data_IF_601233592828
#
_entry.id   IF_601233592828
#
_cell.length_a   1.000
_cell.length_b   1.000
_cell.length_c   1.000
_cell.angle_alpha   90.00
_cell.angle_beta   90.00
_cell.angle_gamma   90.00
#
_symmetry.space_group_name_H-M   'P 1'
#
loop_
_entity.id
_entity.type
_entity.pdbx_description
1 polymer ?
#
# COMPACT_ATOMS: atom_id res chain seq x y z
N UNK A 1 19.49 35.32 -6.61
CA UNK A 1 19.20 34.27 -6.52
C UNK A 1 17.82 33.52 -6.89
N UNK A 2 17.09 33.20 -8.03
CA UNK A 2 15.86 32.27 -8.31
C UNK A 2 16.04 31.48 -7.63
N UNK A 3 15.20 30.87 -6.95
CA UNK A 3 14.72 29.45 -5.97
C UNK A 3 14.17 28.35 -6.89
N UNK A 4 14.71 27.58 -7.44
CA UNK A 4 14.04 26.58 -8.07
C UNK A 4 12.85 25.78 -7.66
N UNK A 5 11.71 25.63 -8.01
CA UNK A 5 10.84 24.88 -7.76
C UNK A 5 10.54 23.68 -7.15
N UNK A 6 10.06 22.71 -6.22
CA UNK A 6 10.19 21.20 -5.89
C UNK A 6 9.63 20.39 -6.83
N UNK A 7 9.05 21.19 -7.79
CA UNK A 7 8.31 19.91 -8.89
C UNK A 7 9.27 19.47 -9.85
N UNK A 8 10.70 19.08 -10.08
CA UNK A 8 11.46 18.43 -11.15
C UNK A 8 12.16 17.14 -10.44
N UNK A 9 12.25 17.20 -9.25
CA UNK A 9 13.11 16.35 -8.36
C UNK A 9 11.86 14.74 -8.07
N UNK A 10 10.68 15.03 -7.90
CA UNK A 10 9.71 14.04 -7.54
C UNK A 10 9.08 12.95 -8.67
N UNK A 11 9.19 13.29 -9.77
CA UNK A 11 8.72 12.90 -11.24
C UNK A 11 9.74 11.74 -11.62
N UNK A 12 10.88 12.00 -11.14
CA UNK A 12 12.24 11.41 -11.13
C UNK A 12 11.65 9.60 -10.76
N UNK A 13 11.38 9.69 -9.61
CA UNK A 13 11.44 8.33 -8.81
C UNK A 13 10.42 7.30 -9.21
N UNK A 14 9.49 7.92 -9.66
CA UNK A 14 8.28 6.34 -10.28
C UNK A 14 9.03 6.59 -12.00
N UNK A 15 9.09 7.52 -12.36
CA UNK A 15 9.71 7.43 -13.71
C UNK A 15 11.66 6.97 -13.95
N UNK A 16 12.09 6.99 -12.84
CA UNK A 16 13.41 6.44 -12.65
C UNK A 16 13.33 4.45 -12.58
N UNK A 17 12.61 4.56 -11.99
CA UNK A 17 11.83 2.83 -11.26
C UNK A 17 11.23 2.46 -12.89
N UNK A 18 10.71 3.01 -13.57
CA UNK A 18 9.62 2.41 -14.53
C UNK A 18 10.84 2.43 -15.77
N UNK A 19 12.16 3.29 -15.45
CA UNK A 19 12.82 3.31 -16.77
C UNK A 19 14.07 2.06 -16.04
N UNK A 20 14.39 1.84 -15.01
CA UNK A 20 15.48 0.77 -14.59
C UNK A 20 14.83 -0.69 -15.31
N UNK A 21 13.31 -0.85 -15.02
CA UNK A 21 12.53 -1.99 -15.47
C UNK A 21 12.97 -1.86 -17.54
N UNK A 22 13.00 -0.76 -17.91
CA UNK A 22 12.69 -0.95 -19.50
C UNK A 22 14.58 -0.83 -19.63
N UNK A 23 15.16 -0.56 -19.13
CA UNK A 23 16.74 -0.90 -19.57
C UNK A 23 17.47 -2.36 -19.27
N UNK A 24 16.55 -3.24 -18.12
CA UNK A 24 17.02 -4.56 -17.48
C UNK A 24 16.83 -5.32 -19.05
N UNK A 25 15.61 -4.80 -19.93
CA UNK A 25 15.17 -6.06 -20.56
C UNK A 25 15.92 -6.65 -22.04
N UNK A 26 16.97 -5.46 -22.16
CA UNK A 26 17.52 -5.61 -23.45
C UNK A 26 18.53 -6.63 -23.72
N UNK A 27 18.62 -7.79 -22.48
CA UNK A 27 19.81 -8.71 -22.64
C UNK A 27 19.54 -10.25 -22.28
N UNK A 28 17.77 -10.48 -21.95
CA UNK A 28 17.70 -12.01 -21.85
C UNK A 28 16.92 -12.47 -22.61
N UNK A 29 16.90 -13.44 -23.41
CA UNK A 29 15.36 -14.22 -24.11
C UNK A 29 14.61 -14.96 -23.68
N UNK A 30 14.39 -14.69 -21.85
CA UNK A 30 13.65 -15.11 -21.21
C UNK A 30 12.83 -13.85 -20.39
N UNK A 31 11.38 -13.63 -21.27
CA UNK A 31 10.29 -13.02 -20.39
C UNK A 31 10.03 -13.57 -19.57
N UNK A 32 10.77 -13.42 -18.28
CA UNK A 32 10.57 -13.42 -16.77
C UNK A 32 9.84 -12.27 -16.89
N UNK A 33 7.96 -12.01 -16.79
CA UNK A 33 7.35 -11.13 -16.15
C UNK A 33 8.10 -10.74 -14.73
N UNK A 34 9.05 -9.83 -14.22
CA UNK A 34 9.57 -9.30 -13.24
C UNK A 34 7.96 -8.39 -12.32
N UNK A 35 7.35 -9.83 -12.07
CA UNK A 35 6.26 -9.07 -11.30
C UNK A 35 6.90 -8.07 -10.46
N UNK A 36 6.88 -6.84 -10.29
CA UNK A 36 7.39 -5.97 -9.45
C UNK A 36 6.70 -5.89 -7.97
N UNK A 37 7.31 -6.85 -6.81
CA UNK A 37 6.69 -7.46 -5.96
C UNK A 37 6.43 -5.61 -5.08
N UNK A 38 4.94 -5.25 -5.16
CA UNK A 38 4.81 -4.21 -4.21
C UNK A 38 5.33 -4.65 -2.69
N UNK A 39 6.01 -4.47 -2.52
CA UNK A 39 6.67 -5.17 -0.75
C UNK A 39 6.12 -4.13 0.23
N UNK A 40 6.74 -4.75 1.39
CA UNK A 40 6.40 -3.92 2.44
C UNK A 40 7.30 -2.52 2.71
N UNK A 41 9.04 -2.62 2.22
CA UNK A 41 9.52 -1.32 1.54
C UNK A 41 9.07 -0.42 0.91
N UNK A 42 8.52 -0.83 -0.12
CA UNK A 42 8.02 -0.23 -1.40
C UNK A 42 6.79 0.80 -0.77
N UNK A 43 6.13 0.06 0.10
CA UNK A 43 4.47 0.28 0.48
C UNK A 43 4.97 1.70 1.80
N UNK A 44 6.30 1.31 2.31
CA UNK A 44 6.70 2.30 3.89
C UNK A 44 7.25 3.27 3.09
N UNK A 45 8.07 3.51 1.55
CA UNK A 45 8.41 4.79 0.94
C UNK A 45 6.96 5.31 0.66
N UNK A 46 5.81 4.66 0.08
CA UNK A 46 5.05 5.33 -0.11
C UNK A 46 4.16 6.27 0.34
N UNK A 47 4.29 5.34 1.99
CA UNK A 47 3.43 6.29 3.58
C UNK A 47 4.47 7.45 3.53
N UNK A 48 5.73 7.00 3.82
CA UNK A 48 6.78 8.43 3.58
C UNK A 48 6.48 9.78 2.72
N UNK A 49 6.04 9.54 1.49
CA UNK A 49 5.67 10.31 0.35
C UNK A 49 4.26 10.95 0.81
N UNK A 50 3.45 9.87 0.79
CA UNK A 50 1.94 10.64 1.03
C UNK A 50 2.05 11.22 2.50
N UNK A 51 2.82 11.11 3.37
CA UNK A 51 2.70 11.84 4.81
C UNK A 51 3.20 13.33 4.49
N UNK A 52 4.37 13.28 3.36
CA UNK A 52 5.27 14.25 3.51
C UNK A 52 4.27 15.24 2.46
N UNK A 53 3.03 15.16 1.73
CA UNK A 53 2.36 15.68 0.57
C UNK A 53 1.19 16.04 1.08
N UNK A 54 0.23 14.68 1.62
CA UNK A 54 -1.28 14.99 2.06
C UNK A 54 -1.80 14.95 3.26
N UNK A 55 -0.92 14.61 4.35
CA UNK A 55 -0.75 14.84 5.52
C UNK A 55 -1.94 16.29 6.10
N UNK A 56 -2.57 16.22 6.64
CA UNK A 56 -3.38 17.22 7.17
C UNK A 56 -4.06 18.10 6.34
N UNK A 57 -4.07 17.28 4.99
CA UNK A 57 -5.12 17.80 3.72
C UNK A 57 -6.28 17.30 3.89
N UNK A 58 -7.22 18.25 3.43
CA UNK A 58 -9.03 17.75 3.00
C UNK A 58 -9.15 17.26 1.98
N UNK A 59 -10.33 16.11 2.16
CA UNK A 59 -10.53 14.99 0.46
C UNK A 59 -11.45 16.01 -0.07
N UNK A 60 -11.05 16.38 -1.19
CA UNK A 60 -11.68 17.64 -1.89
C UNK A 60 -12.78 16.67 -2.77
N UNK A 61 -12.50 15.68 -3.69
CA UNK A 61 -12.81 15.30 -4.77
C UNK A 61 -12.51 13.28 -4.09
N UNK A 62 -13.74 12.60 -4.21
CA UNK A 62 -13.37 10.82 -4.26
C UNK A 62 -14.24 10.37 -5.82
N UNK A 63 -13.61 10.04 -6.46
CA UNK A 63 -13.40 9.45 -7.92
C UNK A 63 -13.16 7.53 -8.12
N UNK A 64 -13.94 6.79 -9.16
CA UNK A 64 -13.45 5.83 -9.17
C UNK A 64 -13.50 5.40 -10.52
N UNK A 65 -12.80 6.04 -10.90
CA UNK A 65 -12.50 5.85 -12.36
C UNK A 65 -12.80 4.32 -13.27
N UNK A 66 -11.94 3.18 -12.54
CA UNK A 66 -11.81 1.75 -13.03
C UNK A 66 -12.54 0.88 -11.77
N UNK A 67 -13.59 0.00 -11.95
CA UNK A 67 -14.01 -0.53 -11.31
C UNK A 67 -13.23 -0.85 -9.82
N UNK A 68 -11.96 -1.57 -9.70
CA UNK A 68 -10.98 -1.74 -8.87
C UNK A 68 -9.71 -0.27 -8.58
N UNK A 69 -10.27 0.84 -8.59
CA UNK A 69 -9.05 2.01 -8.60
C UNK A 69 -9.90 3.24 -7.90
N UNK A 70 -9.30 4.26 -7.30
CA UNK A 70 -9.59 5.17 -6.29
C UNK A 70 -8.99 6.77 -6.86
N UNK A 71 -9.61 7.57 -7.01
CA UNK A 71 -8.80 8.54 -7.54
C UNK A 71 -9.14 9.55 -6.25
N UNK A 72 -8.67 10.18 -5.38
CA UNK A 72 -8.53 11.19 -4.47
C UNK A 72 -8.05 12.65 -5.08
N UNK A 73 -8.44 13.29 -4.52
CA UNK A 73 -8.19 14.40 -5.01
C UNK A 73 -8.10 15.55 -2.94
N UNK A 74 -6.78 15.77 -2.80
CA UNK A 74 -6.32 16.19 -1.30
C UNK A 74 -5.98 17.47 -1.75
N UNK A 75 -7.09 19.07 -0.92
CA UNK A 75 -6.30 19.94 -0.71
C UNK A 75 -5.26 20.07 0.51
N UNK A 76 -4.24 20.49 -0.03
CA UNK A 76 -3.67 20.90 1.91
C UNK A 76 -2.65 22.65 1.30
N UNK A 77 -2.86 22.98 2.32
CA UNK A 77 -1.95 24.32 2.18
C UNK A 77 -0.93 24.96 1.07
N UNK A 78 -0.19 24.02 0.80
CA UNK A 78 1.07 23.67 -0.29
C UNK A 78 0.53 23.81 -1.86
N UNK A 79 -1.16 23.16 -1.89
CA UNK A 79 -1.65 22.54 -3.07
C UNK A 79 -2.58 22.11 -3.04
N UNK A 80 -2.64 21.14 -4.58
CA UNK A 80 -3.55 20.10 -4.47
C UNK A 80 -2.95 19.10 -5.54
N UNK A 81 -3.26 17.60 -4.89
CA UNK A 81 -2.61 16.68 -4.94
C UNK A 81 -4.00 15.46 -5.21
N UNK A 82 -3.50 14.70 -6.46
CA UNK A 82 -4.27 13.48 -6.92
C UNK A 82 -3.56 12.56 -5.97
N UNK A 83 -4.26 11.24 -5.46
CA UNK A 83 -3.53 10.39 -4.98
C UNK A 83 -4.59 8.73 -5.66
N UNK A 84 -3.80 8.17 -6.62
CA UNK A 84 -4.29 6.79 -7.04
C UNK A 84 -4.14 5.99 -6.19
N UNK A 85 -5.16 4.98 -5.30
CA UNK A 85 -5.38 3.98 -4.85
C UNK A 85 -5.66 3.01 -5.95
N UNK A 86 -4.89 1.44 -6.52
CA UNK A 86 -5.44 0.65 -7.16
C UNK A 86 -5.64 -0.76 -6.56
N UNK A 87 -6.65 -1.67 -6.26
CA UNK A 87 -6.52 -2.94 -5.63
C UNK A 87 -6.63 -3.54 -7.43
N UNK A 88 -5.93 -3.52 -8.36
CA UNK A 88 -5.99 -4.20 -9.68
C UNK A 88 -5.19 -6.07 -9.48
N UNK A 89 -5.56 -6.70 -10.02
CA UNK A 89 -5.37 -7.89 -9.28
C UNK A 89 -3.85 -7.91 -9.99
N UNK A 90 -3.56 -7.92 -11.18
CA UNK A 90 -2.15 -8.00 -11.49
C UNK A 90 -0.71 -7.04 -10.96
N UNK A 91 -1.61 -5.58 -10.97
CA UNK A 91 -0.96 -4.58 -10.46
C UNK A 91 -1.33 -3.60 -9.59
N UNK A 92 -1.60 -3.77 -8.35
CA UNK A 92 -1.76 -3.03 -7.11
C UNK A 92 -0.80 -1.83 -7.18
N UNK A 93 -1.37 -0.70 -6.63
CA UNK A 93 -0.70 -0.03 -6.84
C UNK A 93 -1.69 1.52 -5.67
N UNK A 94 -0.21 1.99 -5.51
CA UNK A 94 -0.25 3.73 -5.11
C UNK A 94 0.43 4.75 -5.12
N UNK A 95 0.00 5.52 -5.53
CA UNK A 95 0.90 6.84 -6.28
C UNK A 95 -0.10 8.52 -6.66
N UNK A 96 1.44 9.24 -6.17
CA UNK A 96 0.35 10.45 -6.70
C UNK A 96 0.57 10.83 -8.04
N UNK A 97 -0.14 11.59 -8.41
CA UNK A 97 -0.28 11.56 -10.11
C UNK A 97 -1.18 13.34 -9.82
N UNK A 98 -0.64 13.95 -11.30
CA UNK A 98 -1.40 15.44 -11.76
C UNK A 98 -1.88 14.66 -13.07
N UNK A 99 -2.32 13.52 -13.42
CA UNK A 99 -3.33 12.96 -14.51
C UNK A 99 -4.89 13.29 -13.59
N UNK A 100 -5.78 13.76 -14.28
CA UNK A 100 -7.36 13.57 -13.87
C UNK A 100 -8.04 12.65 -14.63
N UNK A 101 -7.69 11.15 -14.33
CA UNK A 101 -8.22 10.34 -14.98
C UNK A 101 -10.17 10.37 -15.40
N UNK A 102 -11.47 10.69 -16.41
CA UNK A 102 -11.85 10.20 -16.51
C UNK A 102 -13.13 9.84 -15.38
N UNK A 103 -14.25 10.08 -14.88
CA UNK A 103 -14.85 8.96 -14.05
C UNK A 103 -15.56 8.78 -15.18
N UNK A 104 -16.65 7.58 -14.64
CA UNK A 104 -18.03 7.00 -15.12
C UNK A 104 -19.26 7.81 -14.86
N UNK A 105 -20.26 8.21 -15.79
CA UNK A 105 -21.13 9.04 -15.71
C UNK A 105 -22.39 8.94 -14.70
N UNK A 106 -22.45 7.90 -14.12
CA UNK A 106 -22.75 7.32 -12.67
C UNK A 106 -21.71 6.99 -11.59
N UNK A 107 -21.68 7.86 -10.74
CA UNK A 107 -20.81 7.11 -9.53
C UNK A 107 -21.20 5.73 -9.21
N UNK A 108 -20.31 4.97 -8.57
CA UNK A 108 -20.42 3.02 -8.27
C UNK A 108 -20.63 3.91 -6.38
N UNK A 109 -21.78 2.56 -6.31
CA UNK A 109 -22.15 2.54 -4.64
C UNK A 109 -20.94 2.56 -3.64
N UNK A 110 -19.45 2.41 -3.69
CA UNK A 110 -19.14 2.32 -2.91
C UNK A 110 -18.22 4.09 -3.19
N UNK A 111 -18.06 4.55 -3.75
CA UNK A 111 -17.68 5.81 -3.94
C UNK A 111 -18.93 7.15 -3.37
N UNK A 112 -20.51 6.85 -3.80
CA UNK A 112 -21.35 7.20 -2.91
C UNK A 112 -21.14 7.02 -1.86
N UNK A 113 -20.81 5.93 -0.70
CA UNK A 113 -20.78 6.04 0.49
C UNK A 113 -19.51 6.51 0.87
N UNK A 114 -18.36 6.60 0.48
CA UNK A 114 -17.10 7.10 0.66
C UNK A 114 -17.57 8.65 0.97
N UNK A 115 -18.36 8.92 -0.51
CA UNK A 115 -18.38 10.19 -0.37
C UNK A 115 -19.67 10.86 0.83
N UNK A 116 -19.84 9.91 1.65
CA UNK A 116 -21.16 10.15 2.52
C UNK A 116 -20.16 10.59 4.15
N UNK A 117 -19.52 9.27 4.09
CA UNK A 117 -18.25 9.15 5.07
C UNK A 117 -17.03 10.03 5.30
N UNK A 118 -16.57 10.09 4.52
CA UNK A 118 -15.26 11.05 4.70
C UNK A 118 -15.38 12.23 3.63
N UNK A 119 -15.71 12.58 2.71
CA UNK A 119 -15.64 14.14 1.90
C UNK A 119 -15.57 15.10 2.55
N UNK A 120 -14.41 16.35 2.00
CA UNK A 120 -13.94 17.01 2.95
C UNK A 120 -13.46 16.85 4.07
N UNK A 121 -13.35 15.49 4.58
CA UNK A 121 -12.53 15.34 5.81
C UNK A 121 -11.23 15.02 6.00
N UNK A 122 -10.68 15.40 7.13
CA UNK A 122 -8.93 15.66 7.04
C UNK A 122 -8.34 14.68 7.19
N UNK A 123 -6.95 14.43 6.88
CA UNK A 123 -6.49 13.02 6.37
C UNK A 123 -5.27 13.55 7.90
N UNK A 124 -5.71 12.90 9.19
CA UNK A 124 -5.18 12.52 10.05
C UNK A 124 -4.13 11.92 10.32
N UNK A 125 -3.55 10.79 9.89
CA UNK A 125 -2.67 9.58 9.89
C UNK A 125 -2.66 9.18 8.34
N UNK A 126 -1.40 8.57 7.91
CA UNK A 126 -1.28 7.64 7.37
C UNK A 126 0.12 6.49 7.29
N UNK A 127 -0.35 5.38 7.50
CA UNK A 127 -0.05 4.83 8.48
C UNK A 127 0.22 2.95 7.69
N UNK A 128 1.66 2.35 7.78
CA UNK A 128 2.05 0.95 7.44
C UNK A 128 1.45 0.12 8.68
N UNK A 129 0.93 -0.88 8.52
CA UNK A 129 0.61 -1.61 10.00
C UNK A 129 2.12 -2.53 9.57
N UNK A 130 2.89 -2.43 10.77
CA UNK A 130 4.46 -4.50 10.51
C UNK A 130 5.02 -4.04 9.40
N UNK A 131 4.86 -3.26 8.88
CA UNK A 131 5.50 -3.35 7.35
C UNK A 131 4.81 -4.19 6.20
N UNK A 132 3.71 -4.12 6.97
CA UNK A 132 2.14 -4.93 5.74
C UNK A 132 2.29 -4.68 4.62
N UNK A 133 1.65 -5.61 3.68
CA UNK A 133 1.63 -4.87 2.05
C UNK A 133 0.03 -3.51 2.25
N UNK A 134 -0.10 -2.77 3.09
CA UNK A 134 -1.00 -1.69 3.74
C UNK A 134 -1.16 -0.78 3.77
N UNK A 135 -1.69 0.14 2.99
CA UNK A 135 -1.85 1.71 3.76
C UNK A 135 -3.12 1.60 4.32
N UNK A 136 -3.20 2.42 5.54
CA UNK A 136 -4.27 2.87 6.10
C UNK A 136 -4.24 4.08 6.62
N UNK A 137 -5.55 4.87 5.75
CA UNK A 137 -5.06 6.86 6.07
C UNK A 137 -6.65 6.71 7.26
N UNK A 138 -6.19 7.40 7.87
CA UNK A 138 -7.17 7.80 8.51
C UNK A 138 -8.01 9.58 8.59
N UNK A 139 -8.86 9.38 8.66
CA UNK A 139 -9.53 10.69 8.30
C UNK A 139 -10.43 10.91 9.36
N UNK A 140 -10.39 12.14 10.02
CA UNK A 140 -11.37 12.82 10.57
C UNK A 140 -12.79 13.12 9.97
N UNK A 141 -13.84 13.05 10.19
CA UNK A 141 -15.10 14.08 9.44
C UNK A 141 -15.93 14.13 10.63
N UNK A 142 -16.90 14.87 10.00
CA UNK A 142 -18.25 15.42 11.09
C UNK A 142 -18.99 14.44 10.57
N UNK A 143 -19.85 13.40 10.80
CA UNK A 143 -21.33 12.90 10.68
C UNK A 143 -22.48 13.55 10.79
N UNK A 144 -23.38 12.97 10.77
CA UNK A 144 -25.01 14.01 9.99
C UNK A 144 -25.33 14.90 11.30
N UNK A 145 -24.88 13.86 12.84
CA UNK A 145 -25.26 14.70 13.64
C UNK A 145 -24.12 16.08 14.04
N UNK A 146 -23.17 16.43 13.57
CA UNK A 146 -21.97 17.16 14.03
C UNK A 146 -21.40 16.83 14.58
N UNK A 147 -20.72 15.41 15.30
CA UNK A 147 -20.26 14.61 15.82
C UNK A 147 -18.80 14.53 15.24
N UNK A 148 -17.57 14.73 15.51
CA UNK A 148 -16.41 14.09 15.35
C UNK A 148 -16.10 12.98 14.97
N UNK A 149 -15.82 12.50 14.20
CA UNK A 149 -15.65 10.72 14.01
C UNK A 149 -14.66 10.58 13.06
N UNK A 150 -13.40 9.35 13.89
CA UNK A 150 -12.57 8.98 12.51
C UNK A 150 -13.33 7.85 11.27
N UNK A 151 -12.60 7.23 10.59
CA UNK A 151 -12.40 6.88 9.49
C UNK A 151 -11.10 6.04 8.91
N UNK A 152 -11.28 4.74 8.15
CA UNK A 152 -10.04 4.35 8.05
C UNK A 152 -10.75 3.78 6.55
N UNK A 153 -9.35 4.56 5.73
CA UNK A 153 -10.20 3.83 4.25
C UNK A 153 -8.35 2.58 4.28
N UNK A 154 -8.49 1.82 4.29
CA UNK A 154 -7.61 0.75 3.83
C UNK A 154 -7.51 0.43 2.91
N UNK A 155 -6.08 0.22 2.09
CA UNK A 155 -6.06 -0.25 1.08
C UNK A 155 -5.05 -1.17 0.89
N UNK A 156 -5.37 -3.19 0.94
CA UNK A 156 -4.35 -3.77 0.64
C UNK A 156 -3.96 -4.44 -0.63
N UNK A 157 -2.26 -4.26 -1.00
CA UNK A 157 -1.88 -4.88 -2.14
C UNK A 157 -1.09 -5.95 -2.26
N UNK A 158 -2.35 -7.47 -2.39
CA UNK A 158 -1.93 -8.62 -2.25
C UNK A 158 -2.66 -9.46 -3.55
N UNK A 159 -2.39 -8.64 -4.87
CA UNK A 159 -2.05 -8.96 -6.10
C UNK A 159 -3.50 -9.53 -6.14
N UNK A 160 -4.26 -10.41 -6.44
CA UNK A 160 -5.77 -11.04 -6.92
C UNK A 160 -6.57 -10.70 -5.53
N UNK A 161 -5.95 -10.87 -4.27
CA UNK A 161 -6.68 -10.57 -2.43
C UNK A 161 -6.36 -8.93 -2.81
N UNK A 162 -5.69 -7.91 -3.34
CA UNK A 162 -6.01 -6.43 -3.25
C UNK A 162 -7.45 -6.30 -2.97
N UNK A 163 -7.90 -4.82 -2.79
CA UNK A 163 -8.76 -4.50 -1.51
C UNK A 163 -8.57 -3.10 -1.18
N UNK A 164 -10.20 -2.19 -0.89
CA UNK A 164 -9.80 -0.35 -0.44
C UNK A 164 -11.01 -1.03 0.52
N UNK A 165 -10.76 -0.74 1.61
CA UNK A 165 -11.93 -1.27 2.56
C UNK A 165 -11.95 0.52 3.03
N UNK A 166 -13.20 0.46 3.55
CA UNK A 166 -13.43 2.00 4.81
C UNK A 166 -14.17 1.24 5.72
N UNK A 167 -13.40 1.31 6.87
CA UNK A 167 -14.02 1.31 8.41
C UNK A 167 -14.05 2.41 9.05
N UNK A 168 -15.15 2.00 9.91
CA UNK A 168 -15.55 3.27 11.42
C UNK A 168 -13.84 2.84 12.38
N UNK A 169 -13.87 3.30 13.34
CA UNK A 169 -13.00 3.72 14.30
C UNK A 169 -13.11 2.28 14.94
N UNK A 170 -13.89 1.35 15.15
CA UNK A 170 -13.86 0.22 16.03
C UNK A 170 -13.48 -0.76 15.24
N UNK A 171 -12.71 -0.52 13.92
CA UNK A 171 -12.66 -1.31 12.79
C UNK A 171 -13.74 -2.21 12.28
N UNK A 172 -14.43 -1.74 12.27
CA UNK A 172 -16.11 -2.18 11.63
C UNK A 172 -15.65 -1.72 10.28
N UNK A 173 -16.40 -2.84 9.39
CA UNK A 173 -16.26 -2.59 7.78
C UNK A 173 -17.59 -2.06 7.39
N UNK A 174 -17.34 -0.77 6.88
CA UNK A 174 -18.65 -0.16 6.17
C UNK A 174 -18.86 -0.59 5.06
N UNK A 175 -17.75 -0.53 4.05
CA UNK A 175 -18.36 -0.98 2.74
C UNK A 175 -16.87 -1.29 2.03
N UNK A 176 -16.42 -1.88 1.17
CA UNK A 176 -15.62 -2.45 -0.36
C UNK A 176 -15.30 -2.21 -1.35
N UNK A 177 -14.26 -1.91 -2.01
CA UNK A 177 -14.39 -1.56 -3.11
C UNK A 177 -14.81 -2.97 -4.03
N UNK A 178 -14.04 -4.65 -3.30
CA UNK A 178 -14.70 -5.57 -3.69
C UNK A 178 -15.38 -6.43 -2.01
N UNK A 179 -16.43 -6.94 -2.65
CA UNK A 179 -17.13 -7.59 -1.49
C UNK A 179 -16.29 -9.64 -1.53
N UNK A 180 -15.90 -9.85 -0.50
CA UNK A 180 -15.11 -10.79 -0.45
C UNK A 180 -16.23 -11.77 0.70
N UNK A 181 -17.00 -12.67 0.35
CA UNK A 181 -18.09 -13.67 1.12
C UNK A 181 -17.21 -15.18 1.58
N UNK A 182 -17.30 -15.56 2.36
CA UNK A 182 -17.03 -17.48 3.01
C UNK A 182 -16.71 -17.85 1.72
N UNK A 183 -17.61 -17.71 0.88
CA UNK A 183 -17.36 -18.74 -0.23
C UNK A 183 -16.18 -18.64 -1.56
N UNK A 184 -15.74 -16.78 -1.21
CA UNK A 184 -14.71 -16.98 -2.11
C UNK A 184 -13.51 -16.85 -1.07
N UNK A 185 -13.12 -16.61 0.23
CA UNK A 185 -12.39 -16.60 1.31
C UNK A 185 -12.45 -17.61 2.16
N UNK A 186 -11.72 -18.79 2.80
CA UNK A 186 -12.11 -19.48 4.18
C UNK A 186 -11.19 -18.55 5.16
N UNK A 187 -10.45 -17.40 4.88
CA UNK A 187 -9.65 -16.62 5.66
C UNK A 187 -10.30 -15.42 6.79
N UNK A 188 -11.30 -14.74 5.61
CA UNK A 188 -12.00 -13.63 6.30
C UNK A 188 -12.88 -13.53 5.57
N UNK A 189 -14.40 -12.57 6.00
CA UNK A 189 -15.31 -12.00 5.18
C UNK A 189 -14.21 -10.89 4.93
N UNK A 190 -14.62 -9.59 3.62
CA UNK A 190 -14.72 -8.41 3.48
C UNK A 190 -15.73 -8.05 3.24
N UNK A 191 -17.02 -7.93 4.03
CA UNK A 191 -18.38 -7.37 3.61
C UNK A 191 -18.53 -6.63 5.33
N UNK A 192 -19.63 -5.61 4.71
CA UNK A 192 -20.22 -4.26 5.59
C UNK A 192 -20.24 -5.20 6.50
N UNK A 193 -20.12 -4.68 8.31
CA UNK A 193 -20.68 -5.04 9.05
C UNK A 193 -19.72 -6.11 9.71
N UNK A 194 -18.92 -6.66 9.28
CA UNK A 194 -17.70 -7.76 9.74
C UNK A 194 -16.93 -6.53 10.32
N UNK A 195 -16.01 -6.97 11.45
CA UNK A 195 -14.58 -6.68 12.00
C UNK A 195 -13.29 -6.84 10.40
N UNK A 196 -13.02 -5.67 10.50
CA UNK A 196 -11.42 -5.79 9.86
C UNK A 196 -10.64 -6.35 10.41
N UNK A 197 -9.80 -7.06 10.28
CA UNK A 197 -8.48 -7.47 10.72
C UNK A 197 -7.29 -7.63 9.21
N UNK A 198 -6.21 -7.82 10.03
CA UNK A 198 -4.99 -8.31 8.88
C UNK A 198 -4.74 -9.54 9.78
N UNK A 199 -4.99 -10.69 8.49
CA UNK A 199 -4.95 -12.39 8.53
C UNK A 199 -3.46 -12.65 8.63
N UNK A 200 -2.95 -12.97 10.40
CA UNK A 200 -2.08 -14.00 10.24
C UNK A 200 -1.91 -15.43 9.51
N UNK A 201 -1.60 -15.28 8.08
CA UNK A 201 -1.46 -16.52 7.56
C UNK A 201 -0.02 -17.30 7.48
N UNK A 202 0.88 -16.47 7.21
CA UNK A 202 2.68 -17.04 7.42
C UNK A 202 3.52 -16.79 8.92
N UNK A 203 2.57 -16.71 10.22
CA UNK A 203 3.40 -16.43 11.44
C UNK A 203 4.80 -15.68 10.98
N UNK A 204 4.58 -14.84 10.00
CA UNK A 204 5.88 -14.17 9.95
C UNK A 204 6.14 -12.81 11.00
N UNK A 205 7.18 -12.89 11.19
CA UNK A 205 8.12 -11.43 12.44
C UNK A 205 8.27 -10.02 11.50
N UNK A 206 7.79 -8.95 12.42
CA UNK A 206 7.57 -7.57 11.96
C UNK A 206 9.78 -7.51 12.11
N UNK A 207 10.37 -7.26 10.69
CA UNK A 207 11.85 -7.24 10.51
C UNK A 207 12.39 -5.96 11.84
N UNK A 208 11.25 -4.97 12.21
CA UNK A 208 12.13 -4.14 12.93
C UNK A 208 12.19 -4.16 14.13
N UNK A 209 11.12 -5.30 15.11
CA UNK A 209 11.01 -5.59 16.17
C UNK A 209 12.38 -6.85 16.33
N UNK A 210 13.32 -6.93 15.38
CA UNK A 210 13.74 -8.14 15.33
C UNK A 210 15.13 -8.24 16.10
N UNK A 211 15.72 -8.78 17.14
CA UNK A 211 17.05 -8.54 17.76
C UNK A 211 17.57 -9.81 17.16
N UNK A 212 18.98 -10.26 17.50
CA UNK A 212 20.30 -10.61 17.13
C UNK A 212 19.46 -12.23 17.65
N UNK A 213 19.15 -12.59 18.55
CA UNK A 213 18.68 -13.57 19.03
C UNK A 213 16.97 -14.06 18.47
N UNK A 214 16.61 -13.54 18.00
CA UNK A 214 15.33 -13.75 17.60
C UNK A 214 16.00 -14.17 15.88
N UNK A 215 16.46 -13.55 15.33
CA UNK A 215 17.44 -13.55 14.00
C UNK A 215 18.09 -15.05 13.74
N UNK A 216 19.21 -15.21 14.79
CA UNK A 216 19.47 -16.50 14.85
C UNK A 216 18.41 -17.25 15.19
N UNK A 217 17.64 -17.16 16.11
CA UNK A 217 17.02 -18.45 16.05
C UNK A 217 16.16 -19.09 15.16
N UNK A 218 15.60 -17.75 14.05
CA UNK A 218 14.38 -18.07 13.31
C UNK A 218 15.26 -18.31 11.75
N UNK A 219 16.12 -17.29 11.72
CA UNK A 219 16.84 -17.14 10.41
C UNK A 219 17.98 -18.17 9.82
N UNK A 220 18.70 -18.17 10.98
CA UNK A 220 20.25 -19.27 10.83
C UNK A 220 19.78 -20.41 11.05
N UNK A 221 18.83 -20.98 11.26
CA UNK A 221 18.42 -22.43 11.66
C UNK A 221 17.98 -22.89 10.30
N UNK A 222 17.70 -22.12 9.30
CA UNK A 222 16.82 -22.55 8.43
C UNK A 222 18.02 -22.64 7.18
N UNK A 223 17.72 -24.38 6.54
CA UNK A 223 18.56 -24.75 5.83
C UNK A 223 18.09 -24.71 4.31
N UNK A 224 17.63 -23.05 4.27
CA UNK A 224 17.47 -22.72 2.91
C UNK A 224 18.57 -21.43 2.79
N UNK A 225 18.58 -20.91 0.79
CA UNK A 225 19.50 -20.16 0.74
C UNK A 225 19.12 -18.82 1.65
N UNK A 226 19.90 -17.92 2.00
CA UNK A 226 20.17 -16.75 3.23
C UNK A 226 18.52 -15.61 2.56
N UNK A 227 18.93 -15.43 0.98
CA UNK A 227 17.44 -15.08 0.99
C UNK A 227 16.31 -15.42 1.02
N UNK A 228 15.74 -16.59 0.92
CA UNK A 228 14.71 -17.15 1.21
C UNK A 228 14.23 -17.50 2.17
N UNK A 229 15.58 -17.52 3.36
CA UNK A 229 14.93 -17.92 4.69
C UNK A 229 14.39 -16.04 5.53
N UNK A 230 15.41 -15.45 4.87
CA UNK A 230 14.80 -13.99 4.97
C UNK A 230 13.27 -13.57 4.82
N UNK A 231 13.09 -13.77 3.59
CA UNK A 231 11.82 -13.68 3.18
C UNK A 231 10.52 -14.74 3.75
N UNK A 232 10.87 -15.79 4.23
CA UNK A 232 10.08 -16.70 4.73
C UNK A 232 9.94 -16.16 6.01
N UNK A 233 10.86 -15.54 7.07
CA UNK A 233 10.89 -15.30 8.33
C UNK A 233 9.86 -13.84 8.45
N UNK A 234 10.11 -12.43 7.57
CA UNK A 234 9.71 -11.67 7.61
C UNK A 234 8.39 -10.78 6.98
N UNK A 235 7.74 -10.04 7.53
CA UNK A 235 6.58 -9.36 6.97
C UNK A 235 7.44 -8.48 6.39
N UNK A 236 6.79 -8.05 4.84
CA UNK A 236 7.22 -7.14 3.78
C UNK A 236 8.56 -7.44 3.19
N UNK A 237 9.22 -8.20 3.56
CA UNK A 237 10.35 -8.83 2.69
C UNK A 237 9.84 -9.32 1.37
N UNK A 238 10.07 -9.14 0.21
CA UNK A 238 10.66 -9.27 -1.28
C UNK A 238 11.69 -10.01 -1.19
N UNK A 239 11.89 -11.10 -2.49
CA UNK A 239 13.15 -11.83 -2.85
C UNK A 239 14.30 -10.37 -3.18
N UNK A 240 13.75 -9.77 -3.63
CA UNK A 240 14.69 -8.63 -4.32
C UNK A 240 15.26 -8.19 -3.34
N UNK A 241 14.51 -7.56 -2.22
CA UNK A 241 14.56 -6.41 -0.80
C UNK A 241 15.98 -7.71 -0.12
N UNK A 242 15.79 -9.05 -0.35
CA UNK A 242 16.73 -9.77 0.46
C UNK A 242 17.99 -9.96 -0.30
N UNK A 243 17.98 -10.49 -1.13
CA UNK A 243 18.88 -10.36 -2.21
C UNK A 243 19.85 -9.18 -1.83
N UNK A 244 18.97 -7.64 -1.88
CA UNK A 244 19.85 -6.94 -1.57
C UNK A 244 20.57 -6.48 -0.32
N UNK A 245 19.40 -7.03 0.94
CA UNK A 245 19.98 -7.05 2.33
C UNK A 245 21.41 -8.05 1.93
N UNK A 246 21.55 -9.49 1.51
CA UNK A 246 22.67 -10.28 1.53
C UNK A 246 23.70 -9.27 0.88
N UNK A 247 23.33 -8.22 -0.10
CA UNK A 247 24.11 -7.77 -0.82
C UNK A 247 25.11 -6.85 -0.14
N UNK A 248 24.05 -5.67 0.46
CA UNK A 248 25.62 -4.82 0.70
C UNK A 248 25.41 -5.20 1.96
N UNK A 249 26.00 -6.46 3.14
CA UNK A 249 26.03 -7.24 4.03
C UNK A 249 27.37 -8.29 3.58
N UNK A 250 27.83 -7.80 2.54
CA UNK A 250 28.75 -8.54 1.63
C UNK A 250 28.09 -10.11 1.40
N UNK A 251 27.39 -10.65 1.62
CA UNK A 251 26.92 -12.34 1.93
C UNK A 251 26.27 -12.20 0.57
N UNK A 252 27.11 -13.72 0.14
CA UNK A 252 25.90 -14.40 -0.95
C UNK A 252 24.56 -14.84 -0.60
N UNK A 253 23.80 -14.08 -1.40
CA UNK A 253 21.96 -14.50 -1.23
C UNK A 253 21.90 -16.27 -1.08
N UNK A 254 22.52 -16.78 -2.00
CA UNK A 254 22.35 -18.00 -2.20
C UNK A 254 23.10 -19.07 -1.30
N UNK A 255 23.97 -18.90 -0.37
CA UNK A 255 24.22 -19.82 0.52
C UNK A 255 23.38 -20.45 1.56
N UNK A 256 23.33 -21.35 2.44
CA UNK A 256 22.42 -21.65 3.18
C UNK A 256 22.71 -20.70 4.38
N UNK A 257 21.28 -20.53 4.91
CA UNK A 257 21.25 -19.40 6.39
C UNK A 257 22.22 -19.79 7.73
N UNK A 258 22.77 -21.32 7.58
CA UNK A 258 22.87 -22.18 8.28
C UNK A 258 24.26 -22.53 8.38
#
# INVERSE_FOLDING_TARGET
PQGLSPTYEQTHVVSGLLTLVSLYNHNTDRMEYLIMAFDGITISNIVNDLNNTILGGRLYKIAQPESDELLLTVKTSSGQYRVVLSANASLPLAYITDDNKPSPATAPNFVMLLRKHINNGRIISVTQPSLERIIDIEIEHLDELGDLCKRHLITEFMGKHSNIILCDDDNNILDSIKHVSAQISSVREVLPGRKYFIPNTANKHNPLDTDYERFSSSVLVCPKPLSKALCQTYTGISTCIAEEVCFRSGIDSNKPAN
#
